data_IF_931934493013
#
_entry.id   IF_931934493013
#
_cell.length_a   1.000
_cell.length_b   1.000
_cell.length_c   1.000
_cell.angle_alpha   90.00
_cell.angle_beta   90.00
_cell.angle_gamma   90.00
#
_symmetry.space_group_name_H-M   'P 1'
#
loop_
_entity.id
_entity.type
_entity.pdbx_description
1 polymer ?
#
# COMPACT_ATOMS: atom_id res chain seq x y z
N UNK A 1 -12.45 -27.30 -11.03
CA UNK A 1 -10.97 -26.94 -11.87
C UNK A 1 -9.99 -28.09 -10.96
N UNK A 2 -8.89 -28.69 -11.29
CA UNK A 2 -7.97 -30.03 -10.78
C UNK A 2 -7.50 -29.64 -9.68
N UNK A 3 -7.07 -30.56 -8.92
CA UNK A 3 -6.31 -30.82 -7.78
C UNK A 3 -4.85 -31.06 -8.42
N UNK A 4 -4.79 -31.63 -9.62
CA UNK A 4 -3.18 -30.91 -9.94
C UNK A 4 -2.81 -30.13 -10.39
N UNK A 5 -3.79 -29.04 -11.14
CA UNK A 5 -2.96 -27.45 -11.37
C UNK A 5 -2.68 -27.02 -9.64
N UNK A 6 -3.49 -27.20 -8.82
CA UNK A 6 -2.97 -26.66 -7.37
C UNK A 6 -1.68 -27.21 -7.29
N UNK A 7 -1.38 -28.62 -7.45
CA UNK A 7 -0.59 -28.68 -7.05
C UNK A 7 0.96 -28.51 -8.05
N UNK A 8 0.75 -28.10 -9.60
CA UNK A 8 1.65 -27.76 -10.32
C UNK A 8 1.92 -26.09 -9.73
N UNK A 9 0.65 -25.49 -8.95
CA UNK A 9 1.25 -24.24 -8.25
C UNK A 9 1.88 -24.22 -7.30
N UNK A 10 1.73 -25.52 -6.39
CA UNK A 10 2.71 -25.51 -4.62
C UNK A 10 4.23 -26.00 -5.66
N UNK A 11 4.60 -26.43 -6.49
CA UNK A 11 5.76 -27.09 -7.03
C UNK A 11 6.27 -25.88 -7.16
N UNK A 12 5.92 -24.90 -8.19
CA UNK A 12 5.87 -23.84 -9.35
C UNK A 12 6.79 -22.88 -7.55
N UNK A 13 5.47 -22.42 -7.01
CA UNK A 13 5.65 -21.32 -5.98
C UNK A 13 7.07 -21.54 -5.13
N UNK A 14 7.03 -23.01 -4.69
CA UNK A 14 8.15 -23.52 -4.07
C UNK A 14 9.85 -23.56 -5.14
N UNK A 15 9.74 -23.20 -6.22
CA UNK A 15 10.57 -23.10 -6.98
C UNK A 15 10.93 -21.45 -7.73
N UNK A 16 10.02 -20.99 -7.37
CA UNK A 16 10.13 -19.53 -7.74
C UNK A 16 11.23 -18.76 -6.84
N UNK A 17 12.22 -17.84 -6.67
CA UNK A 17 12.87 -17.54 -6.20
C UNK A 17 12.38 -16.43 -5.45
N UNK A 18 12.37 -15.94 -4.35
CA UNK A 18 11.44 -14.98 -3.45
C UNK A 18 12.62 -13.60 -3.36
N UNK A 19 11.75 -12.74 -3.75
CA UNK A 19 12.81 -11.23 -4.10
C UNK A 19 12.05 -10.74 -3.12
N UNK A 20 11.23 -10.39 -2.28
CA UNK A 20 11.09 -9.50 -1.54
C UNK A 20 11.67 -9.92 0.01
N UNK A 21 10.99 -8.37 1.07
CA UNK A 21 11.77 -9.12 2.34
C UNK A 21 10.55 -8.65 3.44
N UNK A 22 10.79 -9.08 4.68
CA UNK A 22 9.57 -9.15 5.79
C UNK A 22 10.14 -8.03 6.12
N UNK A 23 8.89 -7.31 6.71
CA UNK A 23 8.88 -5.38 7.90
C UNK A 23 9.22 -6.09 9.00
N UNK A 24 9.84 -6.18 9.83
CA UNK A 24 10.39 -5.83 10.80
C UNK A 24 9.04 -5.50 12.08
N UNK A 25 9.28 -6.68 13.20
CA UNK A 25 8.06 -6.49 14.20
C UNK A 25 8.86 -5.69 15.15
N UNK A 26 8.21 -4.97 16.27
CA UNK A 26 8.87 -5.11 17.39
C UNK A 26 9.90 -3.94 17.63
N UNK A 27 10.17 -3.25 16.59
CA UNK A 27 11.64 -2.28 16.57
C UNK A 27 11.45 -1.53 17.09
N UNK A 28 10.92 -0.37 17.76
CA UNK A 28 10.65 0.62 18.80
C UNK A 28 11.95 0.81 19.55
N UNK A 29 12.10 1.36 19.74
CA UNK A 29 13.42 1.87 21.28
C UNK A 29 12.72 2.50 22.41
N UNK A 30 11.15 2.41 22.58
CA UNK A 30 10.80 3.75 23.58
C UNK A 30 11.29 3.68 25.08
N UNK A 31 11.65 4.55 25.97
CA UNK A 31 12.02 4.42 27.02
C UNK A 31 10.72 3.40 27.80
N UNK A 32 12.15 2.46 28.77
CA UNK A 32 11.42 1.44 29.61
C UNK A 32 12.06 2.18 31.46
N UNK A 33 11.40 2.90 32.03
CA UNK A 33 9.97 2.71 32.16
C UNK A 33 9.23 4.08 31.71
N UNK A 34 8.34 4.25 30.90
CA UNK A 34 7.94 5.23 30.29
C UNK A 34 7.01 6.26 31.13
N UNK A 35 6.67 7.53 31.38
CA UNK A 35 6.21 8.36 31.97
C UNK A 35 4.65 8.13 31.28
N UNK A 36 3.85 8.12 31.99
CA UNK A 36 2.30 8.22 31.59
C UNK A 36 1.84 8.65 30.52
N UNK A 37 2.11 9.96 30.32
CA UNK A 37 1.68 10.77 29.43
C UNK A 37 2.26 10.47 28.00
N UNK A 38 3.21 9.41 27.80
CA UNK A 38 3.76 8.65 26.43
C UNK A 38 2.80 7.64 26.30
N UNK A 39 1.89 7.35 26.99
CA UNK A 39 1.25 5.78 27.21
C UNK A 39 0.29 5.91 25.89
N UNK A 40 -1.01 6.64 24.94
CA UNK A 40 -1.58 6.63 24.47
C UNK A 40 -0.19 6.79 23.13
N UNK A 41 1.05 7.35 22.74
CA UNK A 41 1.97 7.62 22.11
C UNK A 41 1.80 6.10 21.72
N UNK A 42 1.61 5.60 22.84
CA UNK A 42 3.32 3.76 22.89
C UNK A 42 1.76 3.00 22.15
N UNK A 43 0.80 3.16 22.76
CA UNK A 43 -0.08 1.95 22.24
C UNK A 43 -0.42 1.87 20.70
N UNK A 44 -0.65 3.59 20.23
CA UNK A 44 -0.86 4.02 19.05
C UNK A 44 0.36 3.26 18.23
N UNK A 45 1.39 3.82 18.33
CA UNK A 45 2.79 3.54 17.64
C UNK A 45 3.07 1.34 17.37
N UNK A 46 2.58 0.90 18.47
CA UNK A 46 2.83 -0.64 18.92
C UNK A 46 1.55 -0.72 17.42
N UNK A 47 0.63 -0.60 17.70
CA UNK A 47 -0.53 -0.96 17.13
C UNK A 47 -0.03 -0.78 15.32
N UNK A 48 0.26 0.76 15.13
CA UNK A 48 0.08 1.15 13.70
C UNK A 48 1.66 0.18 13.00
N UNK A 49 2.66 0.27 13.78
CA UNK A 49 3.62 -0.31 13.70
C UNK A 49 3.55 -2.03 12.93
N UNK A 50 2.97 -2.67 13.84
CA UNK A 50 2.54 -4.18 13.51
C UNK A 50 1.54 -4.11 12.25
N UNK A 51 0.51 -3.36 12.31
CA UNK A 51 -0.17 -3.42 11.13
C UNK A 51 -0.09 -2.70 9.57
N UNK A 52 0.70 -2.10 9.51
CA UNK A 52 1.92 -1.50 8.69
C UNK A 52 2.62 -2.98 8.09
N UNK A 53 3.39 -3.17 9.11
CA UNK A 53 4.53 -4.53 9.15
C UNK A 53 3.50 -5.87 7.78
N UNK A 54 1.95 -6.09 8.79
CA UNK A 54 1.52 -6.61 8.88
C UNK A 54 0.82 -6.73 7.24
N UNK A 55 0.73 -5.65 6.54
CA UNK A 55 0.11 -5.35 5.22
C UNK A 55 1.16 -5.55 4.46
N UNK A 56 2.35 -4.70 4.71
CA UNK A 56 3.68 -4.78 3.79
C UNK A 56 4.35 -6.29 3.42
N UNK A 57 4.16 -7.28 4.41
CA UNK A 57 4.20 -8.67 4.54
C UNK A 57 3.38 -9.65 4.02
N UNK A 58 2.13 -9.38 3.83
CA UNK A 58 0.57 -9.79 3.11
C UNK A 58 1.05 -9.91 1.74
N UNK A 59 1.18 -8.18 1.36
CA UNK A 59 1.40 -8.04 0.13
C UNK A 59 2.28 -8.75 -0.60
N UNK A 60 3.85 -8.51 0.18
CA UNK A 60 5.14 -9.55 -0.47
C UNK A 60 4.89 -10.78 -0.65
N UNK A 61 3.89 -11.44 0.35
CA UNK A 61 3.37 -13.16 -0.43
C UNK A 61 2.55 -12.73 -1.29
N UNK A 62 2.00 -12.26 -1.13
CA UNK A 62 0.82 -12.02 -2.75
C UNK A 62 1.17 -11.73 -3.70
N UNK A 63 2.70 -10.44 -4.31
CA UNK A 63 3.24 -10.73 -4.66
C UNK A 63 4.15 -12.12 -5.67
N UNK A 64 4.73 -12.67 -4.66
CA UNK A 64 5.09 -13.92 -4.84
C UNK A 64 4.58 -14.93 -4.90
N UNK A 65 3.00 -14.97 -5.06
CA UNK A 65 2.35 -16.06 -5.03
C UNK A 65 1.74 -15.74 -6.48
N UNK A 66 1.67 -14.22 -6.93
CA UNK A 66 1.19 -14.00 -8.34
C UNK A 66 2.25 -14.07 -9.69
N UNK A 67 3.32 -14.15 -9.08
CA UNK A 67 4.78 -14.88 -10.28
C UNK A 67 4.68 -16.30 -9.94
N UNK A 68 4.26 -16.94 -9.17
CA UNK A 68 4.07 -18.88 -9.23
C UNK A 68 2.84 -18.90 -10.06
N UNK A 69 1.91 -18.37 -10.03
CA UNK A 69 0.82 -18.10 -10.91
C UNK A 69 0.82 -17.69 -12.45
N UNK A 70 1.48 -16.57 -12.76
CA UNK A 70 1.88 -16.41 -14.15
C UNK A 70 2.77 -17.14 -14.66
N UNK A 71 3.96 -18.00 -14.45
CA UNK A 71 4.21 -18.81 -14.93
C UNK A 71 3.56 -20.74 -14.85
N UNK A 72 2.39 -20.54 -13.91
CA UNK A 72 1.75 -21.40 -14.41
C UNK A 72 0.66 -21.47 -15.27
N UNK A 73 0.44 -20.03 -15.34
CA UNK A 73 -1.06 -20.16 -16.38
C UNK A 73 -0.59 -19.44 -17.87
N UNK A 74 0.81 -19.48 -17.66
CA UNK A 74 1.39 -19.28 -19.25
C UNK A 74 1.43 -20.18 -20.18
N UNK A 75 1.83 -21.24 -20.13
CA UNK A 75 1.28 -22.53 -21.10
C UNK A 75 -0.14 -22.81 -21.35
N UNK A 76 -1.34 -22.22 -20.47
CA UNK A 76 -2.07 -22.94 -20.63
C UNK A 76 -3.42 -22.65 -21.61
N UNK A 77 -4.17 -22.97 -22.16
CA UNK A 77 -5.27 -22.66 -23.43
C UNK A 77 -5.96 -21.36 -22.53
N UNK A 78 -6.25 -20.78 -23.50
CA UNK A 78 -7.47 -19.79 -23.18
C UNK A 78 -8.73 -20.35 -21.80
N UNK A 79 -9.51 -21.16 -22.36
CA UNK A 79 -10.18 -22.02 -21.83
C UNK A 79 -9.86 -22.22 -20.05
N UNK A 80 -8.63 -22.76 -19.63
CA UNK A 80 -8.08 -23.38 -18.61
C UNK A 80 -7.51 -21.87 -17.90
N UNK A 81 -7.01 -20.71 -18.76
CA UNK A 81 -6.44 -19.72 -18.36
C UNK A 81 -7.49 -19.02 -17.23
N UNK A 82 -9.29 -19.07 -18.09
CA UNK A 82 -10.03 -18.56 -18.03
C UNK A 82 -10.66 -19.49 -16.23
N UNK A 83 -10.55 -20.73 -16.58
CA UNK A 83 -10.79 -21.60 -14.96
C UNK A 83 -10.02 -21.31 -14.10
N UNK A 84 -9.01 -21.21 -14.27
CA UNK A 84 -7.92 -20.34 -13.10
C UNK A 84 -7.42 -19.37 -12.60
N UNK A 85 -7.67 -18.38 -13.52
CA UNK A 85 -7.79 -17.15 -13.01
C UNK A 85 -8.96 -16.78 -12.20
N UNK A 86 -10.17 -17.13 -12.66
CA UNK A 86 -11.65 -17.05 -12.02
C UNK A 86 -11.45 -17.69 -10.49
N UNK A 87 -10.89 -19.03 -10.07
CA UNK A 87 -10.73 -19.29 -9.27
C UNK A 87 -9.66 -19.33 -8.09
N UNK A 88 -8.39 -19.03 -8.67
CA UNK A 88 -6.96 -18.66 -8.20
C UNK A 88 -6.63 -17.03 -7.88
N UNK A 89 -7.08 -16.41 -9.37
CA UNK A 89 -5.86 -15.49 -9.49
C UNK A 89 -6.96 -14.37 -9.15
N UNK A 90 -8.43 -14.01 -9.61
CA UNK A 90 -9.22 -13.00 -9.26
C UNK A 90 -9.05 -11.77 -8.04
N UNK A 91 -9.20 -12.86 -7.40
CA UNK A 91 -9.49 -12.22 -5.99
C UNK A 91 -7.83 -11.73 -5.44
N UNK A 92 -6.99 -12.74 -5.45
CA UNK A 92 -5.62 -12.75 -5.29
C UNK A 92 -4.66 -10.95 -5.73
N UNK A 93 -4.92 -11.27 -7.42
CA UNK A 93 -4.35 -10.19 -7.73
C UNK A 93 -5.65 -8.10 -7.51
N UNK A 94 -6.64 -8.93 -7.47
CA UNK A 94 -7.77 -7.44 -7.31
C UNK A 94 -7.16 -6.89 -5.77
N UNK A 95 -7.08 -8.04 -4.73
CA UNK A 95 -6.74 -7.41 -3.62
C UNK A 95 -5.18 -6.75 -3.97
N UNK A 96 -3.93 -7.51 -4.22
CA UNK A 96 -2.97 -6.78 -4.65
C UNK A 96 -2.93 -5.47 -5.19
N UNK A 97 -3.65 -5.32 -6.42
CA UNK A 97 -3.78 -3.93 -6.75
C UNK A 97 -4.45 -2.87 -5.92
N UNK A 98 -5.37 -3.55 -5.26
CA UNK A 98 -5.86 -2.02 -4.39
C UNK A 98 -4.96 -1.73 -2.87
N UNK A 99 -4.03 -2.84 -2.74
CA UNK A 99 -3.19 -2.37 -1.47
C UNK A 99 -2.15 -1.15 -1.16
N UNK A 100 -1.99 -1.26 -2.83
CA UNK A 100 -1.41 0.73 -3.04
C UNK A 100 -1.86 1.32 -1.93
N UNK A 101 -3.14 2.00 -2.32
CA UNK A 101 -3.75 2.94 -1.84
C UNK A 101 -4.09 2.57 -0.37
N UNK A 102 -4.28 1.34 -0.07
CA UNK A 102 -4.64 0.94 1.32
C UNK A 102 -3.42 1.48 2.25
N UNK A 103 -2.29 0.70 1.83
CA UNK A 103 -1.20 0.59 2.56
C UNK A 103 -0.99 2.51 3.01
N UNK A 104 -1.09 2.96 1.37
CA UNK A 104 -0.80 4.73 1.78
C UNK A 104 -1.16 5.09 2.77
N UNK A 105 -2.94 4.90 2.57
CA UNK A 105 -3.77 5.79 3.55
C UNK A 105 -3.18 5.15 4.94
N UNK A 106 -2.66 3.95 4.96
CA UNK A 106 -2.64 3.53 6.41
C UNK A 106 -1.21 4.49 7.16
N UNK A 107 -0.23 4.59 5.87
CA UNK A 107 1.23 5.67 6.61
C UNK A 107 0.09 6.89 6.88
N UNK A 108 -0.63 7.58 6.14
CA UNK A 108 -0.66 9.01 6.44
C UNK A 108 -1.36 8.83 7.60
N UNK A 109 -2.62 7.75 7.95
CA UNK A 109 -3.26 7.83 8.95
C UNK A 109 -2.19 7.62 10.48
N UNK A 110 -1.55 7.05 10.64
CA UNK A 110 -0.57 6.25 11.54
C UNK A 110 0.83 7.71 11.28
N UNK A 111 1.19 8.39 11.11
CA UNK A 111 2.38 9.89 10.62
C UNK A 111 0.91 10.86 11.10
N UNK A 112 -0.28 11.06 10.48
CA UNK A 112 -0.91 12.17 11.58
C UNK A 112 -1.34 12.18 12.89
N UNK A 113 -1.89 10.70 13.74
CA UNK A 113 -2.29 10.57 15.01
C UNK A 113 -0.41 10.76 15.86
N UNK A 114 0.60 10.00 15.64
CA UNK A 114 1.87 10.18 15.65
C UNK A 114 2.69 11.40 16.13
N UNK A 115 2.36 11.75 14.77
CA UNK A 115 3.28 13.11 14.97
C UNK A 115 2.16 14.46 15.89
N UNK A 116 0.87 14.60 15.63
CA UNK A 116 0.40 15.03 16.73
C UNK A 116 0.12 15.25 17.93
N UNK A 117 0.52 13.75 18.35
CA UNK A 117 0.53 12.82 19.86
C UNK A 117 1.94 14.13 20.60
N UNK A 118 3.00 13.32 19.13
CA UNK A 118 4.48 14.11 19.87
C UNK A 118 4.25 15.62 19.78
N UNK A 119 3.73 15.87 19.05
CA UNK A 119 3.65 17.66 19.20
C UNK A 119 3.18 17.92 20.40
N UNK A 120 2.00 17.36 20.92
CA UNK A 120 1.10 17.82 21.87
C UNK A 120 1.41 17.76 23.22
N UNK A 121 2.68 16.60 23.27
CA UNK A 121 3.56 15.98 24.64
C UNK A 121 4.97 17.30 24.60
N UNK A 122 5.62 17.45 23.29
CA UNK A 122 6.52 18.78 23.15
C UNK A 122 6.40 20.01 23.54
N UNK A 123 4.95 20.40 23.22
CA UNK A 123 4.72 21.73 23.35
C UNK A 123 3.75 22.08 24.67
N UNK A 124 3.05 20.94 25.19
CA UNK A 124 2.13 21.19 26.45
C UNK A 124 1.17 22.32 26.27
N UNK A 125 1.13 23.04 27.11
CA UNK A 125 -0.15 24.09 27.23
C UNK A 125 0.10 24.98 26.08
N UNK A 126 0.74 25.26 24.99
CA UNK A 126 0.98 25.94 23.63
C UNK A 126 0.37 25.05 22.84
N UNK A 127 0.46 24.05 22.53
CA UNK A 127 -0.49 22.88 21.69
C UNK A 127 -2.03 23.27 21.36
N UNK A 128 -2.61 23.25 20.57
CA UNK A 128 -4.28 23.51 19.83
C UNK A 128 -4.39 22.06 19.85
N UNK A 129 -4.71 20.94 20.58
CA UNK A 129 -5.62 19.22 19.76
C UNK A 129 -6.61 19.95 19.05
N UNK A 130 -6.40 19.93 17.69
CA UNK A 130 -6.56 20.17 16.18
C UNK A 130 -7.24 19.26 15.35
N UNK A 131 -6.54 17.96 15.54
CA UNK A 131 -6.58 16.94 15.09
C UNK A 131 -7.99 15.97 14.88
N UNK A 132 -8.63 16.17 13.10
CA UNK A 132 -9.91 15.64 12.63
C UNK A 132 -10.32 14.11 13.45
N UNK A 133 -11.13 13.45 13.62
CA UNK A 133 -11.53 12.77 14.16
C UNK A 133 -11.73 11.66 12.77
N UNK A 134 -10.97 10.48 13.36
CA UNK A 134 -10.24 9.23 12.59
C UNK A 134 -11.44 9.19 11.43
N UNK A 135 -12.41 8.96 11.21
CA UNK A 135 -13.05 9.10 9.62
C UNK A 135 -12.62 10.27 8.99
N UNK A 136 -12.00 11.54 9.59
CA UNK A 136 -11.36 12.66 8.14
C UNK A 136 -10.03 12.58 8.46
N UNK A 137 -9.64 11.96 8.70
CA UNK A 137 -7.72 11.74 8.43
C UNK A 137 -7.79 10.71 7.17
N UNK A 138 -7.58 11.99 6.05
CA UNK A 138 -7.22 11.36 4.97
C UNK A 138 -5.36 11.86 4.75
N UNK A 139 -4.62 11.05 3.89
CA UNK A 139 -3.02 11.58 3.88
C UNK A 139 -2.79 12.71 3.91
N UNK A 140 -3.29 13.81 3.52
CA UNK A 140 -2.72 15.01 3.75
C UNK A 140 -2.62 16.05 4.81
N UNK A 141 -3.49 15.25 5.54
CA UNK A 141 -4.04 15.60 7.43
C UNK A 141 -2.70 15.45 7.83
N UNK A 142 -1.53 14.76 7.85
CA UNK A 142 -0.33 14.45 7.81
C UNK A 142 0.81 15.84 7.83
N UNK A 143 0.38 16.14 6.78
CA UNK A 143 1.60 17.26 6.21
C UNK A 143 1.34 18.66 7.25
N UNK A 144 0.19 18.21 8.13
CA UNK A 144 0.05 19.70 9.03
C UNK A 144 0.86 19.32 10.35
N UNK A 145 0.71 18.28 10.76
CA UNK A 145 1.55 17.66 12.01
C UNK A 145 2.51 17.12 12.02
N UNK A 146 3.39 16.83 10.21
CA UNK A 146 4.87 16.19 10.67
C UNK A 146 5.61 17.04 10.15
N UNK A 147 4.95 18.12 9.59
CA UNK A 147 6.14 19.56 8.93
C UNK A 147 7.22 19.67 10.44
N UNK A 148 7.36 20.05 11.77
CA UNK A 148 8.03 19.76 12.40
C UNK A 148 9.13 18.77 12.56
N UNK A 149 8.85 18.07 12.21
CA UNK A 149 9.71 16.51 11.92
C UNK A 149 10.36 16.72 10.56
N UNK A 150 12.16 16.77 11.13
CA UNK A 150 12.67 16.66 9.43
C UNK A 150 12.39 15.57 8.74
N UNK A 151 12.17 14.24 8.85
CA UNK A 151 12.02 12.95 8.71
C UNK A 151 10.44 12.63 7.78
N UNK A 152 10.06 13.81 8.26
CA UNK A 152 8.52 13.89 7.79
C UNK A 152 8.55 14.12 6.64
N UNK A 153 9.44 14.67 5.69
CA UNK A 153 9.67 15.21 4.44
C UNK A 153 9.90 13.79 3.53
N UNK A 154 11.01 13.16 3.74
CA UNK A 154 11.36 11.64 2.99
C UNK A 154 10.48 10.48 3.23
N UNK A 155 9.21 10.39 4.53
CA UNK A 155 8.63 9.77 4.56
C UNK A 155 7.27 10.50 3.44
N UNK A 156 7.03 11.51 3.18
CA UNK A 156 5.85 12.29 2.23
C UNK A 156 6.02 11.51 0.61
N UNK A 157 7.63 11.84 0.66
CA UNK A 157 8.03 11.83 -0.92
C UNK A 157 8.32 10.41 -1.29
N UNK A 158 8.69 9.24 0.04
CA UNK A 158 8.11 8.22 -0.35
C UNK A 158 6.53 7.08 -0.36
N UNK A 159 5.58 8.00 0.25
CA UNK A 159 4.25 7.77 0.41
C UNK A 159 3.50 8.28 -1.19
N UNK A 160 4.60 9.02 -1.80
CA UNK A 160 3.98 9.89 -2.74
C UNK A 160 4.40 9.09 -4.14
N UNK A 161 5.39 8.45 -4.07
CA UNK A 161 6.05 7.41 -5.00
C UNK A 161 4.88 5.73 -4.91
N UNK A 162 4.08 5.86 -3.96
CA UNK A 162 3.69 4.36 -3.86
C UNK A 162 1.79 4.83 -5.22
N UNK A 163 1.49 4.07 -5.83
CA UNK A 163 0.93 3.74 -6.59
C UNK A 163 0.67 5.16 -7.96
N UNK A 164 1.51 5.31 -8.10
CA UNK A 164 1.66 6.41 -8.98
C UNK A 164 1.91 6.26 -10.02
N UNK A 165 2.19 7.28 -11.24
CA UNK A 165 1.85 7.36 -12.44
C UNK A 165 1.86 5.90 -13.30
N UNK A 166 3.27 5.41 -13.00
CA UNK A 166 3.84 4.55 -14.06
C UNK A 166 3.03 3.54 -13.29
N UNK A 167 2.80 3.14 -12.44
CA UNK A 167 1.93 1.98 -11.44
C UNK A 167 0.38 1.97 -12.29
N UNK A 168 0.04 3.42 -12.10
CA UNK A 168 -1.55 3.64 -12.62
C UNK A 168 -1.75 3.78 -14.07
N UNK A 169 -0.79 4.04 -14.20
CA UNK A 169 -0.62 3.59 -16.29
C UNK A 169 -1.21 1.91 -17.15
N UNK A 170 0.27 1.72 -15.98
CA UNK A 170 0.20 0.44 -16.52
C UNK A 170 -0.68 -0.54 -15.73
N UNK A 171 -1.58 -0.45 -14.77
CA UNK A 171 -2.22 -0.98 -14.16
C UNK A 171 -4.06 -0.71 -14.76
N UNK A 172 -3.74 0.33 -15.71
CA UNK A 172 -4.71 1.34 -16.63
C UNK A 172 -5.95 1.74 -15.56
N UNK A 173 -5.07 2.05 -14.30
CA UNK A 173 -6.31 3.05 -13.14
C UNK A 173 -7.00 2.09 -12.47
N UNK A 174 -6.68 0.48 -12.38
CA UNK A 174 -7.34 -0.73 -11.86
C UNK A 174 -8.02 -0.32 -11.03
N UNK A 175 -7.60 0.39 -9.49
CA UNK A 175 -8.38 0.96 -8.00
C UNK A 175 -9.17 1.71 -8.66
N UNK A 176 -9.35 2.68 -9.30
CA UNK A 176 -10.41 4.00 -9.58
C UNK A 176 -11.59 2.98 -10.62
N UNK A 177 -10.82 2.36 -11.81
CA UNK A 177 -12.19 1.68 -12.80
C UNK A 177 -12.76 0.28 -11.78
N UNK A 178 -12.15 -0.29 -10.85
CA UNK A 178 -12.48 -1.02 -9.92
C UNK A 178 -13.84 -0.98 -8.65
N UNK A 179 -13.56 0.64 -8.66
CA UNK A 179 -14.44 1.19 -7.70
C UNK A 179 -15.63 1.87 -8.41
N UNK A 180 -15.59 2.62 -9.25
CA UNK A 180 -16.35 3.05 -10.11
C UNK A 180 -16.83 2.91 -11.16
N UNK A 181 -16.46 1.87 -11.95
CA UNK A 181 -16.23 1.59 -13.15
C UNK A 181 -16.41 -0.19 -13.55
N UNK A 182 -15.91 -0.23 -14.42
CA UNK A 182 -15.38 -1.28 -14.89
C UNK A 182 -13.84 -1.96 -14.79
N UNK A 183 -13.15 -2.46 -13.86
CA UNK A 183 -11.85 -3.01 -13.96
C UNK A 183 -11.54 -3.36 -15.24
N UNK A 184 -10.01 -3.63 -15.58
CA UNK A 184 -9.91 -4.47 -17.30
C UNK A 184 -10.28 -6.48 -16.11
N UNK A 185 -10.16 -7.04 -16.80
CA UNK A 185 -10.15 -8.46 -16.12
C UNK A 185 -8.25 -8.90 -16.14
N UNK A 186 -7.72 -9.68 -15.48
CA UNK A 186 -6.88 -10.41 -15.50
C UNK A 186 -6.71 -11.65 -16.98
N UNK A 187 -5.11 -11.67 -17.61
CA UNK A 187 -5.29 -12.87 -18.20
C UNK A 187 -6.36 -12.56 -19.01
N UNK A 188 -7.53 -12.52 -19.16
CA UNK A 188 -8.05 -13.16 -20.51
C UNK A 188 -10.12 -12.25 -20.16
N UNK A 189 -10.51 -11.80 -21.24
CA UNK A 189 -11.79 -11.75 -21.23
C UNK A 189 -11.20 -9.90 -21.15
N UNK A 190 -11.92 -9.82 -22.28
CA UNK A 190 -11.84 -8.35 -22.64
C UNK A 190 -13.25 -7.36 -22.14
N UNK A 191 -13.08 -5.94 -21.68
CA UNK A 191 -13.84 -4.77 -21.08
C UNK A 191 -14.33 -4.03 -21.54
N UNK A 192 -14.82 -3.27 -21.32
CA UNK A 192 -15.19 -1.83 -21.86
C UNK A 192 -15.32 -1.90 -23.32
N UNK A 193 -16.50 -2.82 -23.71
CA UNK A 193 -16.73 -2.82 -25.22
C UNK A 193 -16.55 -1.21 -25.77
N UNK A 194 -17.75 -0.77 -25.40
CA UNK A 194 -18.18 1.43 -25.62
C UNK A 194 -17.75 1.90 -24.60
N UNK A 195 -16.56 3.14 -25.53
CA UNK A 195 -16.12 4.05 -24.49
C UNK A 195 -16.61 5.12 -24.92
N UNK A 196 -16.98 6.30 -24.04
CA UNK A 196 -17.99 7.25 -24.22
C UNK A 196 -16.73 8.68 -23.60
N UNK A 197 -16.20 10.01 -24.87
CA UNK A 197 -15.10 10.81 -24.95
C UNK A 197 -16.13 11.56 -25.36
N UNK A 198 -15.41 13.12 -24.66
CA UNK A 198 -15.63 14.15 -25.75
C UNK A 198 -14.46 14.73 -26.62
N UNK A 199 -14.41 14.60 -28.11
CA UNK A 199 -13.29 15.02 -28.82
C UNK A 199 -12.72 16.23 -28.25
N UNK A 200 -11.96 17.16 -28.45
CA UNK A 200 -11.11 17.94 -27.17
C UNK A 200 -11.82 19.03 -28.48
N UNK A 201 -11.28 18.31 -29.67
CA UNK A 201 -10.97 20.21 -31.19
C UNK A 201 -12.47 20.46 -31.34
N UNK A 202 -13.44 19.54 -31.32
CA UNK A 202 -14.74 20.05 -31.89
C UNK A 202 -15.40 19.95 -30.80
N UNK A 203 -15.30 19.70 -29.24
CA UNK A 203 -16.75 19.77 -27.99
C UNK A 203 -17.52 18.42 -28.10
N UNK A 204 -17.45 17.58 -29.07
CA UNK A 204 -18.41 16.96 -29.14
C UNK A 204 -18.68 15.59 -28.71
N UNK A 205 -19.33 14.54 -28.52
CA UNK A 205 -19.81 13.53 -27.63
C UNK A 205 -19.24 12.46 -29.25
N UNK A 206 -18.14 11.57 -28.49
CA UNK A 206 -17.75 10.36 -29.20
C UNK A 206 -18.26 9.39 -28.80
N UNK A 207 -18.13 8.03 -29.66
CA UNK A 207 -18.17 6.93 -28.93
C UNK A 207 -16.98 5.94 -30.01
N UNK A 208 -16.36 5.25 -28.76
CA UNK A 208 -15.42 4.49 -29.47
C UNK A 208 -15.69 3.06 -29.15
N UNK A 209 -16.11 2.16 -30.18
CA UNK A 209 -15.95 0.40 -30.00
C UNK A 209 -14.72 -0.14 -30.45
N UNK A 210 -14.25 -0.89 -29.59
CA UNK A 210 -13.03 -1.86 -29.33
C UNK A 210 -12.50 -2.20 -28.33
N UNK A 211 -12.97 -2.39 -27.33
CA UNK A 211 -13.28 -2.88 -25.53
C UNK A 211 -11.51 -2.79 -25.66
N UNK A 212 -11.20 -3.21 -23.60
CA UNK A 212 -10.31 -3.24 -23.51
C UNK A 212 -9.82 -4.43 -23.05
N UNK A 213 -8.23 -4.85 -23.76
CA UNK A 213 -7.58 -6.20 -23.01
C UNK A 213 -7.38 -6.35 -21.68
N UNK A 214 -7.48 -7.60 -21.30
CA UNK A 214 -7.34 -8.26 -19.90
C UNK A 214 -5.53 -7.22 -19.11
N UNK A 215 -5.90 -7.36 -18.16
CA UNK A 215 -3.96 -6.88 -17.78
C UNK A 215 -3.45 -8.31 -17.99
N UNK A 216 -2.09 -8.30 -18.64
CA UNK A 216 -1.29 -9.41 -18.26
C UNK A 216 -0.67 -9.71 -16.64
N UNK A 217 -0.77 -11.17 -17.00
CA UNK A 217 -0.38 -11.11 -15.24
C UNK A 217 1.22 -10.98 -14.86
N UNK A 218 2.27 -10.93 -15.87
CA UNK A 218 3.48 -11.01 -15.91
C UNK A 218 3.73 -9.67 -15.56
N UNK A 219 3.43 -9.04 -16.53
CA UNK A 219 3.75 -7.20 -16.47
C UNK A 219 2.72 -6.63 -15.27
N UNK A 220 1.64 -7.41 -14.69
CA UNK A 220 1.13 -6.95 -13.92
C UNK A 220 1.90 -7.42 -12.16
N UNK A 221 2.61 -8.29 -12.19
CA UNK A 221 3.90 -8.83 -11.07
C UNK A 221 4.50 -8.30 -10.85
N UNK A 222 5.26 -7.36 -12.46
CA UNK A 222 6.37 -6.48 -12.44
C UNK A 222 5.96 -5.20 -11.75
N UNK A 223 4.61 -4.32 -12.13
CA UNK A 223 4.25 -3.12 -11.56
C UNK A 223 4.01 -3.70 -9.76
N UNK A 224 3.76 -4.77 -9.63
CA UNK A 224 3.43 -4.96 -8.23
C UNK A 224 4.93 -4.74 -7.33
N UNK A 225 6.02 -5.59 -8.20
CA UNK A 225 7.43 -5.46 -7.28
C UNK A 225 7.93 -4.48 -7.66
N UNK A 226 7.73 -3.49 -8.16
CA UNK A 226 8.26 -2.13 -8.18
C UNK A 226 7.46 -1.05 -6.96
N UNK A 227 6.00 -1.99 -6.81
CA UNK A 227 5.10 -0.94 -5.32
C UNK A 227 6.14 -1.61 -4.18
N UNK A 228 6.21 -3.10 -4.24
CA UNK A 228 7.20 -3.38 -3.16
C UNK A 228 8.42 -2.63 -2.80
N UNK A 229 9.24 -2.15 -3.68
CA UNK A 229 10.04 -1.44 -3.02
C UNK A 229 9.46 0.19 -2.78
N UNK A 230 8.69 0.84 -3.19
CA UNK A 230 8.04 1.36 -2.61
C UNK A 230 7.52 1.49 -1.27
N UNK A 231 6.55 0.77 -0.66
CA UNK A 231 6.23 0.13 0.70
C UNK A 231 7.53 0.15 1.54
N UNK A 232 9.05 -0.85 1.34
CA UNK A 232 9.71 -0.71 2.11
C UNK A 232 11.01 0.11 1.91
N UNK A 233 10.53 1.44 1.45
CA UNK A 233 10.95 3.02 1.37
C UNK A 233 10.50 3.51 2.53
N UNK A 234 8.95 3.32 2.40
CA UNK A 234 8.03 4.39 3.29
C UNK A 234 8.43 3.81 4.30
N UNK A 235 8.41 2.46 4.54
CA UNK A 235 8.36 1.57 6.31
C UNK A 235 9.73 2.63 6.87
N UNK A 236 10.59 2.03 6.02
CA UNK A 236 12.04 2.61 6.45
C UNK A 236 12.51 4.40 6.60
N UNK A 237 11.50 4.89 6.19
CA UNK A 237 11.21 6.12 6.33
C UNK A 237 10.28 7.00 7.87
N UNK A 238 9.81 5.79 7.78
CA UNK A 238 8.66 5.81 8.73
C UNK A 238 8.85 5.77 10.36
N UNK A 239 9.78 4.85 9.98
CA UNK A 239 11.09 4.46 11.52
C UNK A 239 12.35 5.29 11.64
N UNK A 240 12.47 6.05 10.73
CA UNK A 240 13.01 7.25 10.96
C UNK A 240 12.46 8.36 11.54
N UNK A 241 11.13 8.55 11.09
CA UNK A 241 10.07 9.52 11.65
C UNK A 241 9.59 9.32 13.19
N UNK A 242 9.61 8.14 13.49
CA UNK A 242 9.61 7.38 14.60
C UNK A 242 10.66 7.61 15.78
N UNK A 243 11.76 7.46 14.66
CA UNK A 243 13.34 7.49 15.58
C UNK A 243 13.51 8.68 16.61
N UNK A 244 12.85 10.02 15.90
CA UNK A 244 13.27 11.20 16.04
C UNK A 244 12.30 11.74 17.19
N UNK A 245 10.88 11.10 17.17
CA UNK A 245 9.82 10.96 18.26
C UNK A 245 10.55 10.52 19.25
N UNK A 246 11.14 9.05 19.40
CA UNK A 246 12.01 8.54 20.72
C UNK A 246 12.94 9.28 21.62
N UNK A 247 13.59 10.42 19.90
CA UNK A 247 14.53 10.71 20.84
C UNK A 247 14.31 12.16 21.58
N UNK A 248 13.15 12.35 21.16
CA UNK A 248 12.49 13.80 21.86
C UNK A 248 11.91 13.49 22.96
N UNK A 249 11.27 12.05 23.23
CA UNK A 249 10.73 11.62 24.55
C UNK A 249 12.00 11.44 25.40
N UNK A 250 13.04 10.34 25.13
CA UNK A 250 14.13 10.76 25.99
C UNK A 250 14.69 12.11 26.27
N UNK A 251 14.82 13.23 25.56
CA UNK A 251 15.11 14.42 25.84
C UNK A 251 14.06 14.41 27.17
N UNK A 252 13.10 14.99 26.70
CA UNK A 252 12.21 15.51 27.84
C UNK A 252 11.88 14.34 29.05
N UNK A 253 12.50 13.45 29.08
CA UNK A 253 12.68 12.27 30.33
C UNK A 253 13.87 12.24 31.03
N UNK A 254 14.92 13.24 30.75
CA UNK A 254 16.30 13.68 31.10
C UNK A 254 16.04 14.85 31.79
N UNK A 255 15.16 15.87 31.54
CA UNK A 255 14.87 16.92 31.82
C UNK A 255 13.80 17.17 32.79
N UNK A 256 12.99 16.15 33.16
CA UNK A 256 12.24 16.60 34.22
C UNK A 256 12.92 15.91 35.56
N UNK A 257 12.66 17.15 37.09
CA UNK A 257 13.29 17.06 38.15
C UNK A 257 12.95 15.59 38.65
#
# INVERSE_FOLDING_TARGET
MSIALYRIYRQTLKATPFIGRYMPYDWTDLPNPLSAQWMAYSQMLDEFARELANSINAFTNDVHRLRAWATVLAPLSAKRQLAATHEFVDALATNALNLPYVVKGRFGFAAAHLCHQANMLKQGASWTDDLPLDRHIYPHVGDRYGKPWPSYKPLKQALDAIGAGAFREGTGDFRNAYNHRFSPRFVVGMTQLVTRFVNEETGRVCYGFGGREPLDLAATVALLEGEQGHFYTAFASFQQLVGEHEAAIRAQATTAP
#
